data_IF_766816143301
#
_entry.id   IF_766816143301
#
_cell.length_a   1.000
_cell.length_b   1.000
_cell.length_c   1.000
_cell.angle_alpha   90.00
_cell.angle_beta   90.00
_cell.angle_gamma   90.00
#
_symmetry.space_group_name_H-M   'P 1'
#
loop_
_entity.id
_entity.type
_entity.pdbx_description
1 polymer ?
#
# COMPACT_ATOMS: atom_id res chain seq x y z
N UNK A 1 -2.67 14.16 23.30
CA UNK A 1 -1.52 14.71 21.84
C UNK A 1 -0.46 14.52 22.45
N UNK A 2 0.41 14.15 22.31
CA UNK A 2 2.14 14.06 22.55
C UNK A 2 2.97 14.78 21.78
N UNK A 3 4.13 15.35 21.76
CA UNK A 3 4.88 16.43 21.37
C UNK A 3 5.99 15.80 22.04
N UNK A 4 7.26 15.77 21.26
CA UNK A 4 8.67 15.52 21.50
C UNK A 4 8.88 14.91 22.19
N UNK A 5 8.45 13.50 21.95
CA UNK A 5 8.71 12.22 22.79
C UNK A 5 9.48 11.26 21.84
N UNK A 6 10.38 10.52 22.87
CA UNK A 6 10.70 9.26 21.96
C UNK A 6 9.28 8.38 21.56
N UNK A 7 8.50 8.15 22.47
CA UNK A 7 7.75 7.03 22.41
C UNK A 7 6.30 7.65 22.83
N UNK A 8 5.46 7.67 21.75
CA UNK A 8 4.27 7.46 21.92
C UNK A 8 3.47 6.02 22.06
N UNK A 9 2.86 5.83 23.29
CA UNK A 9 2.08 4.77 23.44
C UNK A 9 0.11 5.04 23.55
N UNK A 10 -0.43 4.42 22.79
CA UNK A 10 -1.65 4.38 23.06
C UNK A 10 -2.51 2.92 22.69
N UNK A 11 -3.34 2.83 24.27
CA UNK A 11 -3.96 1.39 24.01
C UNK A 11 -5.32 1.87 24.44
N UNK A 12 -6.22 0.89 23.63
CA UNK A 12 -7.94 0.61 23.90
C UNK A 12 -8.04 2.32 23.78
N UNK A 13 -7.79 3.08 22.69
CA UNK A 13 -8.39 4.56 22.67
C UNK A 13 -9.58 4.81 21.56
N UNK A 14 -10.30 5.49 22.71
CA UNK A 14 -11.54 5.50 22.17
C UNK A 14 -11.72 6.84 21.80
N UNK A 15 -10.55 7.90 21.64
CA UNK A 15 -10.61 9.10 21.37
C UNK A 15 -8.79 8.83 20.20
N UNK A 16 -8.88 9.96 19.26
CA UNK A 16 -8.05 10.38 18.21
C UNK A 16 -6.54 10.56 19.02
N UNK A 17 -5.88 9.69 18.64
CA UNK A 17 -4.05 9.84 19.20
C UNK A 17 -3.36 10.62 18.47
N UNK A 18 -2.92 11.80 18.35
CA UNK A 18 -2.05 12.49 18.05
C UNK A 18 -0.98 12.72 18.65
N UNK A 19 0.35 12.13 17.62
CA UNK A 19 1.93 12.47 17.98
C UNK A 19 2.53 12.90 17.07
N UNK A 20 3.02 14.16 17.54
CA UNK A 20 4.26 14.96 17.12
C UNK A 20 5.51 14.83 17.39
N UNK A 21 6.71 14.59 16.33
CA UNK A 21 8.06 14.59 16.31
C UNK A 21 8.62 13.29 17.46
N UNK A 22 8.09 12.55 17.41
CA UNK A 22 8.04 11.51 18.25
C UNK A 22 8.94 10.19 17.24
N UNK A 23 9.86 9.64 17.76
CA UNK A 23 10.43 8.84 17.14
C UNK A 23 9.92 7.50 17.12
N UNK A 24 8.96 6.73 17.24
CA UNK A 24 8.32 5.96 17.96
C UNK A 24 6.87 6.14 17.90
N UNK A 25 5.76 6.12 17.40
CA UNK A 25 4.11 6.12 17.76
C UNK A 25 3.61 4.62 17.57
N UNK A 26 2.93 4.30 18.58
CA UNK A 26 2.23 2.92 18.26
C UNK A 26 1.16 2.99 19.26
N UNK A 27 0.12 1.90 18.44
CA UNK A 27 -1.52 2.24 18.76
C UNK A 27 -1.86 0.96 18.43
N UNK A 28 -2.58 0.73 19.58
CA UNK A 28 -2.92 -0.68 19.64
C UNK A 28 -5.10 -0.57 19.97
N UNK A 29 -6.03 -1.36 19.58
CA UNK A 29 -6.91 -0.82 19.79
C UNK A 29 -7.55 0.23 19.82
N UNK A 30 -7.15 1.18 19.20
CA UNK A 30 -7.87 2.61 18.65
C UNK A 30 -8.87 2.18 17.94
N UNK A 31 -10.48 2.64 18.14
CA UNK A 31 -11.69 2.40 17.60
C UNK A 31 -11.99 4.11 16.84
N UNK A 32 -10.60 4.86 16.77
CA UNK A 32 -11.01 6.11 16.16
C UNK A 32 -9.33 6.15 15.53
N UNK A 33 -8.89 7.34 15.25
CA UNK A 33 -7.50 7.72 14.38
C UNK A 33 -7.14 7.95 15.08
N UNK A 34 -5.53 7.20 14.64
CA UNK A 34 -4.11 7.85 15.13
C UNK A 34 -3.48 8.30 14.07
N UNK A 35 -2.91 9.39 14.40
CA UNK A 35 -2.03 10.43 13.33
C UNK A 35 -0.87 10.49 14.08
N UNK A 36 0.31 10.47 13.46
CA UNK A 36 1.44 10.66 13.59
C UNK A 36 2.49 11.31 12.45
N UNK A 37 2.51 12.44 13.40
CA UNK A 37 3.53 13.80 12.12
C UNK A 37 5.08 14.10 12.87
N UNK A 38 5.97 13.69 11.59
CA UNK A 38 7.53 13.52 11.65
C UNK A 38 7.61 12.26 12.68
N UNK A 39 7.03 11.41 12.68
CA UNK A 39 8.21 10.05 13.16
C UNK A 39 8.22 9.32 12.52
N UNK A 40 9.59 8.74 12.76
CA UNK A 40 10.47 7.57 12.57
C UNK A 40 9.47 6.54 12.05
N UNK A 41 8.98 5.62 13.07
CA UNK A 41 8.46 4.83 12.92
C UNK A 41 6.68 4.88 13.44
N UNK A 42 5.63 4.27 13.00
CA UNK A 42 4.47 4.82 13.33
C UNK A 42 3.94 3.06 13.15
N UNK A 43 3.46 2.64 14.27
CA UNK A 43 2.97 1.25 14.24
C UNK A 43 1.19 1.02 14.82
N UNK A 44 0.53 0.71 13.91
CA UNK A 44 -0.74 0.13 14.81
C UNK A 44 -1.35 -0.69 14.06
N UNK A 45 -2.04 -1.38 15.45
CA UNK A 45 -3.03 -2.64 15.29
C UNK A 45 -4.29 -2.37 15.78
N UNK A 46 -5.12 -3.07 15.02
CA UNK A 46 -6.94 -3.03 15.48
C UNK A 46 -6.88 -1.81 15.46
N UNK A 47 -6.70 -0.66 14.48
CA UNK A 47 -7.21 0.47 14.74
C UNK A 47 -8.22 0.96 13.00
N UNK A 48 -9.19 1.88 13.51
CA UNK A 48 -9.87 2.21 12.28
C UNK A 48 -9.32 2.78 11.41
N UNK A 49 -8.46 4.08 11.74
CA UNK A 49 -7.79 4.91 10.84
C UNK A 49 -6.54 5.12 11.27
N UNK A 50 -4.99 4.75 10.83
CA UNK A 50 -3.98 4.93 10.51
C UNK A 50 -3.48 6.48 9.73
N UNK A 51 -2.93 7.46 9.97
CA UNK A 51 -2.24 8.23 9.50
C UNK A 51 -0.75 8.72 9.59
N UNK A 52 -0.28 8.90 8.77
CA UNK A 52 1.45 9.13 8.57
C UNK A 52 1.51 10.19 7.71
N UNK A 53 2.22 11.19 8.23
CA UNK A 53 2.47 12.50 7.31
C UNK A 53 3.88 12.93 7.93
N UNK A 54 4.35 13.28 6.75
CA UNK A 54 5.65 13.90 7.04
C UNK A 54 7.25 13.56 7.41
N UNK A 55 7.88 13.41 7.14
CA UNK A 55 9.18 12.92 7.62
C UNK A 55 10.51 12.72 7.25
N UNK A 56 11.93 13.16 7.71
CA UNK A 56 12.95 12.94 7.13
C UNK A 56 13.36 11.16 6.80
N UNK A 57 14.32 11.10 6.03
CA UNK A 57 15.02 10.07 5.17
C UNK A 57 14.37 8.57 5.64
N UNK A 58 14.50 8.39 6.77
CA UNK A 58 13.91 6.88 7.13
C UNK A 58 12.73 6.85 8.10
N UNK A 59 11.49 6.60 7.15
CA UNK A 59 10.56 6.52 7.98
C UNK A 59 9.24 5.01 7.58
N UNK A 60 9.39 4.65 8.37
CA UNK A 60 8.26 3.33 8.38
C UNK A 60 6.93 3.47 9.26
N UNK A 61 5.65 3.02 8.18
CA UNK A 61 4.63 2.99 8.92
C UNK A 61 4.26 1.37 8.32
N UNK A 62 3.71 0.69 9.79
CA UNK A 62 3.55 -0.52 9.25
C UNK A 62 2.04 -0.62 10.12
N UNK A 63 0.89 -1.06 10.15
CA UNK A 63 -0.68 -1.35 10.01
C UNK A 63 -0.95 -2.92 10.08
N UNK A 64 -1.78 -3.26 10.92
CA UNK A 64 -2.47 -4.63 10.59
C UNK A 64 -3.64 -4.05 11.32
N UNK A 65 -4.80 -5.01 10.33
CA UNK A 65 -6.10 -5.05 11.20
C UNK A 65 -6.58 -3.65 10.65
N UNK A 66 -6.53 -2.72 9.94
CA UNK A 66 -6.80 -1.33 10.33
C UNK A 66 -7.86 -0.93 8.57
N UNK A 67 -9.37 -0.69 9.18
CA UNK A 67 -9.99 -0.01 8.18
C UNK A 67 -8.98 0.83 7.38
N UNK A 68 -8.42 1.55 7.65
CA UNK A 68 -7.96 2.75 6.84
C UNK A 68 -6.70 3.01 6.68
N UNK A 69 -5.20 3.20 6.00
CA UNK A 69 -3.68 3.47 6.60
C UNK A 69 -3.33 4.17 5.25
N UNK A 70 -3.30 5.59 5.38
CA UNK A 70 -2.41 6.45 5.02
C UNK A 70 -1.13 7.19 5.26
N UNK A 71 -0.29 6.73 4.24
CA UNK A 71 0.67 7.18 4.22
C UNK A 71 1.33 8.75 3.18
N UNK A 72 2.23 9.63 3.96
CA UNK A 72 2.76 10.15 2.62
C UNK A 72 3.99 10.75 3.32
N UNK A 73 4.78 10.79 2.19
CA UNK A 73 6.64 10.90 2.78
C UNK A 73 6.76 9.78 3.57
N UNK A 74 7.12 8.72 3.12
CA UNK A 74 7.49 7.70 3.56
C UNK A 74 8.44 6.98 3.14
N UNK A 75 9.42 5.96 3.41
CA UNK A 75 10.41 5.19 3.02
C UNK A 75 9.54 4.17 2.95
N UNK A 76 8.99 3.68 3.71
CA UNK A 76 8.45 2.49 3.71
C UNK A 76 6.89 2.16 4.24
N UNK A 77 5.93 1.92 3.61
CA UNK A 77 4.58 1.54 4.07
C UNK A 77 4.27 0.26 3.54
N UNK A 78 3.59 -0.86 5.11
CA UNK A 78 3.19 -1.78 5.03
C UNK A 78 2.25 -2.02 5.89
N UNK A 79 0.91 -3.01 4.90
CA UNK A 79 -0.54 -2.67 5.65
C UNK A 79 -0.85 -3.65 5.52
N UNK A 80 -1.52 -4.75 6.77
CA UNK A 80 -1.53 -5.87 6.34
C UNK A 80 -3.48 -5.69 6.70
N UNK A 81 -4.19 -6.53 6.07
CA UNK A 81 -5.68 -6.71 6.47
C UNK A 81 -6.08 -5.16 6.25
N UNK A 82 -6.36 -4.43 5.42
CA UNK A 82 -7.20 -3.41 5.64
C UNK A 82 -7.60 -3.05 4.64
N UNK A 83 -9.40 -2.11 4.92
CA UNK A 83 -10.07 -2.21 3.81
C UNK A 83 -9.42 -1.15 2.99
N UNK A 84 -8.74 0.23 2.79
CA UNK A 84 -7.88 0.65 2.04
C UNK A 84 -6.67 1.12 2.60
N UNK A 85 -5.70 1.18 1.50
CA UNK A 85 -4.43 1.74 1.54
C UNK A 85 -3.81 2.53 0.58
N UNK A 86 -3.88 3.79 1.25
CA UNK A 86 -3.54 5.17 0.44
C UNK A 86 -1.62 5.39 0.81
N UNK A 87 -0.86 5.82 -0.16
CA UNK A 87 0.41 6.05 -0.01
C UNK A 87 1.20 6.77 -1.31
N UNK A 88 1.57 8.54 -0.80
CA UNK A 88 1.83 9.31 -1.70
C UNK A 88 3.27 9.65 -1.56
N UNK A 89 4.25 9.94 -2.36
CA UNK A 89 5.32 10.34 -2.15
C UNK A 89 6.41 9.16 -1.42
N UNK A 90 6.32 7.90 -1.85
CA UNK A 90 6.76 7.33 -0.67
C UNK A 90 8.06 6.21 -1.55
N UNK A 91 8.99 5.72 -0.99
CA UNK A 91 10.09 4.92 -1.72
C UNK A 91 8.96 3.24 -2.23
N UNK A 92 8.63 3.03 -0.61
CA UNK A 92 7.85 1.20 -1.22
C UNK A 92 6.77 1.29 -0.65
N UNK A 93 5.39 0.68 -1.15
CA UNK A 93 4.51 0.69 -0.59
C UNK A 93 4.30 -1.02 -0.72
N UNK A 94 3.94 -1.52 0.27
CA UNK A 94 3.34 -3.28 0.05
C UNK A 94 2.49 -3.46 0.94
N UNK A 95 1.05 -4.33 0.05
CA UNK A 95 0.16 -4.42 1.58
C UNK A 95 -0.98 -5.48 0.99
N UNK A 96 -0.68 -5.95 2.08
CA UNK A 96 -1.24 -7.67 1.62
C UNK A 96 -2.93 -7.59 2.49
N UNK A 97 -3.96 -8.71 1.45
CA UNK A 97 -5.55 -8.66 2.06
C UNK A 97 -6.09 -7.07 1.99
N UNK A 98 -5.93 -6.17 1.08
CA UNK A 98 -6.54 -5.03 0.74
C UNK A 98 -7.67 -5.08 0.10
N UNK A 99 -9.02 -4.13 0.52
CA UNK A 99 -9.55 -4.14 -0.79
C UNK A 99 -9.15 -3.27 -1.95
N UNK A 100 -9.10 -2.28 -1.47
CA UNK A 100 -8.50 -0.96 -2.05
C UNK A 100 -7.15 -0.25 -2.02
N UNK A 101 -6.19 -0.19 -3.15
CA UNK A 101 -4.79 0.31 -2.77
C UNK A 101 -4.41 1.36 -3.94
N UNK A 102 -3.99 2.59 -2.97
CA UNK A 102 -4.05 3.42 -4.46
C UNK A 102 -2.37 3.97 -3.62
N UNK A 103 -1.79 4.36 -5.11
CA UNK A 103 -0.13 4.26 -4.85
C UNK A 103 -0.31 5.47 -5.64
N UNK A 104 0.63 6.84 -5.34
CA UNK A 104 1.17 8.20 -6.38
C UNK A 104 2.34 8.32 -6.03
N UNK A 105 3.14 8.62 -6.99
CA UNK A 105 4.74 8.81 -6.71
C UNK A 105 5.33 7.88 -5.93
N UNK A 106 5.22 6.44 -6.54
CA UNK A 106 6.66 5.37 -5.68
C UNK A 106 7.44 5.40 -6.93
N UNK A 107 8.28 4.49 -6.05
CA UNK A 107 9.48 3.77 -6.07
C UNK A 107 9.10 2.22 -7.08
N UNK A 108 8.42 1.81 -6.07
CA UNK A 108 7.65 0.10 -5.79
C UNK A 108 6.41 -0.27 -5.23
N UNK A 109 5.61 -0.09 -6.03
CA UNK A 109 4.32 -0.87 -5.14
C UNK A 109 4.41 -2.39 -5.40
N UNK A 110 4.02 -3.58 -4.09
CA UNK A 110 3.40 -4.61 -4.16
C UNK A 110 2.40 -4.58 -3.30
N UNK A 111 1.33 -5.68 -3.95
CA UNK A 111 0.20 -5.96 -3.57
C UNK A 111 -0.20 -7.44 -3.88
N UNK A 112 -0.91 -8.06 -2.71
CA UNK A 112 -1.23 -8.97 -3.09
C UNK A 112 -2.18 -9.55 -2.58
N UNK A 113 -3.44 -9.69 -2.94
CA UNK A 113 -4.66 -10.32 -2.78
C UNK A 113 -5.97 -9.33 -2.43
N UNK A 114 -5.85 -7.99 -3.60
CA UNK A 114 -6.08 -7.04 -3.39
C UNK A 114 -7.66 -6.95 -4.75
N UNK A 115 -8.98 -6.40 -4.13
CA UNK A 115 -9.88 -6.02 -5.26
C UNK A 115 -9.36 -5.60 -6.32
N UNK A 116 -9.07 -3.90 -5.85
CA UNK A 116 -8.65 -2.98 -6.55
C UNK A 116 -7.20 -2.78 -6.21
N UNK A 117 -5.85 -2.46 -7.62
CA UNK A 117 -4.87 -1.64 -7.08
C UNK A 117 -4.47 -0.71 -8.05
N UNK A 118 -4.61 0.55 -7.74
CA UNK A 118 -3.53 2.03 -8.90
C UNK A 118 -2.57 2.01 -8.25
N UNK A 119 -2.07 2.45 -9.86
CA UNK A 119 -0.82 2.77 -9.44
C UNK A 119 -0.40 4.27 -10.46
N UNK A 120 -0.46 5.16 -9.84
CA UNK A 120 0.09 6.93 -10.59
C UNK A 120 1.53 7.48 -10.30
N UNK A 121 2.26 7.37 -11.28
CA UNK A 121 3.43 7.74 -11.56
C UNK A 121 4.04 6.66 -10.71
N UNK A 122 4.60 5.55 -11.00
CA UNK A 122 5.18 4.76 -10.19
C UNK A 122 5.95 4.21 -10.97
N UNK A 123 7.54 3.73 -10.74
CA UNK A 123 8.65 3.07 -11.62
C UNK A 123 8.29 1.40 -11.47
N UNK A 124 8.06 1.02 -10.70
CA UNK A 124 7.45 -0.38 -10.49
C UNK A 124 6.03 -0.75 -9.95
N UNK A 125 5.23 -1.62 -10.43
CA UNK A 125 3.76 -2.17 -9.72
C UNK A 125 4.01 -3.54 -10.04
N UNK A 126 3.49 -4.26 -8.74
CA UNK A 126 3.85 -5.63 -9.08
C UNK A 126 2.32 -6.01 -8.08
N UNK A 127 1.60 -6.51 -8.63
CA UNK A 127 0.12 -7.11 -8.31
C UNK A 127 -0.39 -8.50 -8.18
N UNK A 128 -0.32 -9.38 -7.29
CA UNK A 128 -0.46 -10.69 -7.36
C UNK A 128 -2.08 -11.14 -6.71
N UNK A 129 -3.21 -11.44 -7.47
CA UNK A 129 -3.95 -12.46 -7.16
C UNK A 129 -5.02 -10.86 -6.87
N UNK A 130 -5.29 -9.30 -8.21
CA UNK A 130 -5.97 -8.67 -7.59
C UNK A 130 -7.14 -8.75 -8.75
N UNK A 131 -8.18 -8.34 -8.43
CA UNK A 131 -9.31 -8.18 -9.54
C UNK A 131 -8.96 -6.96 -10.80
N UNK A 132 -8.64 -6.16 -9.80
CA UNK A 132 -8.48 -5.50 -11.23
C UNK A 132 -7.08 -4.63 -10.76
N UNK A 133 -6.23 -4.30 -11.93
CA UNK A 133 -5.25 -3.52 -11.41
C UNK A 133 -4.91 -2.18 -12.68
N UNK A 134 -4.85 -1.08 -12.10
CA UNK A 134 -4.48 -0.03 -13.21
C UNK A 134 -3.47 0.69 -13.08
N UNK A 135 -2.66 1.30 -14.02
CA UNK A 135 -1.66 1.69 -13.54
C UNK A 135 -1.28 2.63 -14.96
N UNK A 136 -0.46 4.26 -13.93
CA UNK A 136 -0.50 5.32 -15.24
C UNK A 136 0.44 6.19 -15.35
N UNK A 137 1.14 6.05 -16.07
CA UNK A 137 2.41 6.83 -16.39
C UNK A 137 3.57 5.97 -15.39
N UNK A 138 3.81 5.05 -15.52
CA UNK A 138 4.97 4.15 -14.80
C UNK A 138 6.02 3.55 -15.83
N UNK A 139 7.18 4.02 -14.73
CA UNK A 139 8.13 4.53 -15.99
C UNK A 139 9.11 2.54 -16.61
N UNK A 140 8.72 1.69 -15.79
CA UNK A 140 10.02 0.45 -15.71
C UNK A 140 8.90 -0.11 -15.87
N UNK A 141 8.12 -1.09 -15.11
CA UNK A 141 7.41 -2.20 -15.73
C UNK A 141 6.28 -2.55 -14.42
N UNK A 142 5.03 -2.80 -14.84
CA UNK A 142 3.87 -3.39 -14.36
C UNK A 142 3.94 -4.94 -14.34
N UNK A 143 3.84 -5.51 -13.39
CA UNK A 143 3.36 -6.77 -13.14
C UNK A 143 2.15 -7.43 -12.81
N UNK A 144 0.94 -8.00 -13.40
CA UNK A 144 0.33 -8.51 -12.93
C UNK A 144 0.19 -10.14 -13.00
N UNK A 145 -0.44 -10.42 -12.03
CA UNK A 145 -0.70 -12.27 -12.14
C UNK A 145 -1.70 -12.56 -11.19
N UNK A 146 -2.63 -13.27 -12.17
CA UNK A 146 -4.04 -13.64 -11.59
C UNK A 146 -4.97 -12.01 -11.42
N UNK A 147 -4.89 -11.07 -12.27
CA UNK A 147 -5.64 -10.24 -12.51
C UNK A 147 -6.82 -10.57 -13.67
N UNK A 148 -7.87 -10.05 -13.35
CA UNK A 148 -9.09 -10.44 -14.23
C UNK A 148 -9.09 -9.37 -15.03
N UNK A 149 -8.28 -8.02 -14.95
CA UNK A 149 -8.75 -7.09 -15.62
C UNK A 149 -7.42 -5.75 -15.10
N UNK A 150 -6.59 -5.46 -16.41
CA UNK A 150 -5.16 -4.91 -16.36
C UNK A 150 -5.50 -3.72 -17.01
N UNK A 151 -5.41 -2.58 -16.74
CA UNK A 151 -5.17 -1.14 -17.95
C UNK A 151 -3.68 -0.61 -17.21
N UNK A 152 -3.07 -0.58 -18.28
CA UNK A 152 -1.95 0.53 -18.25
C UNK A 152 -2.21 1.67 -19.30
N UNK A 153 -2.01 2.49 -18.68
CA UNK A 153 -1.92 3.98 -19.76
C UNK A 153 -0.14 4.40 -19.80
N UNK A 154 0.53 4.80 -20.64
CA UNK A 154 1.54 5.34 -20.79
C UNK A 154 2.61 4.82 -20.11
N UNK A 155 2.81 3.50 -20.05
CA UNK A 155 3.78 2.61 -19.26
C UNK A 155 4.78 2.31 -20.29
N UNK A 156 5.84 2.11 -19.95
CA UNK A 156 6.75 1.77 -21.05
C UNK A 156 7.28 0.06 -20.78
N UNK A 157 6.84 -0.60 -19.95
CA UNK A 157 6.81 -2.00 -19.79
C UNK A 157 5.59 -2.33 -19.07
N UNK A 158 4.65 -3.64 -19.67
CA UNK A 158 3.31 -4.24 -18.63
C UNK A 158 3.54 -5.60 -19.23
N UNK A 159 3.32 -6.55 -18.36
CA UNK A 159 3.39 -8.08 -18.39
C UNK A 159 2.41 -8.67 -17.70
N UNK A 160 1.37 -9.25 -18.21
CA UNK A 160 0.50 -10.10 -18.22
C UNK A 160 0.77 -11.73 -18.10
N UNK A 161 1.35 -12.06 -17.07
CA UNK A 161 1.53 -13.49 -16.84
C UNK A 161 0.53 -14.59 -17.36
N UNK A 162 -0.38 -14.11 -16.42
CA UNK A 162 -1.84 -15.00 -16.55
C UNK A 162 -2.78 -15.36 -18.20
N UNK A 163 -2.58 -14.05 -18.58
CA UNK A 163 -3.10 -13.81 -20.01
C UNK A 163 -2.23 -14.51 -21.04
N UNK A 164 -1.10 -14.48 -21.07
CA UNK A 164 -0.08 -15.17 -21.69
C UNK A 164 0.21 -16.50 -21.77
N UNK A 165 -0.24 -16.93 -20.84
CA UNK A 165 -0.25 -18.80 -20.53
C UNK A 165 -1.76 -19.21 -20.85
N UNK A 166 -2.56 -18.55 -21.31
CA UNK A 166 -3.92 -18.47 -21.18
C UNK A 166 -4.03 -18.42 -22.68
N UNK A 167 -3.53 -17.77 -23.45
CA UNK A 167 -3.45 -17.50 -24.77
C UNK A 167 -2.07 -18.79 -25.63
N UNK A 168 -1.18 -19.11 -24.78
CA UNK A 168 -0.17 -19.78 -25.29
C UNK A 168 -1.21 -21.66 -25.19
N UNK A 169 -1.71 -21.71 -24.01
CA UNK A 169 -2.78 -22.77 -23.90
C UNK A 169 -3.71 -23.17 -24.68
N UNK A 170 -4.41 -21.56 -25.34
CA UNK A 170 -5.50 -21.83 -26.35
C UNK A 170 -4.91 -22.14 -27.82
N UNK A 171 -3.77 -21.38 -28.12
CA UNK A 171 -2.74 -21.99 -29.05
C UNK A 171 -2.27 -23.04 -29.44
N UNK A 172 -1.99 -23.80 -28.52
CA UNK A 172 -1.39 -24.83 -28.24
C UNK A 172 -2.60 -26.06 -28.84
N UNK A 173 -4.08 -25.47 -27.76
CA UNK A 173 -5.13 -26.92 -28.60
C UNK A 173 -5.47 -26.25 -29.80
N UNK A 174 -5.54 -25.04 -30.54
CA UNK A 174 -5.86 -25.29 -31.91
C UNK A 174 -5.40 -25.46 -32.73
N UNK A 175 -4.03 -25.60 -32.07
CA UNK A 175 -3.01 -26.80 -32.92
C UNK A 175 -2.52 -27.78 -33.04
N UNK A 176 -3.43 -28.46 -31.87
CA UNK A 176 -3.55 -29.97 -31.76
C UNK A 176 -5.16 -30.79 -31.51
N UNK A 177 -6.38 -29.91 -32.07
CA UNK A 177 -6.95 -30.11 -32.50
C UNK A 177 -7.55 -30.02 -34.03
#
# INVERSE_FOLDING_TARGET
MSTNSTTTMSTNSTTTTISTNSTTTMSTNSTTTTMSINSTTNMSTNSTTTKSTHSTKLRTTITTNSTTTISAHSTQTMSTYSTTTMSTNSTTTKSTHSKQIISTKLRTTITTNSTTTKSTHSTQTMSNNSTTTMSTNSTTTTMTTNSTTTMSTYSTTTTILCILLLLELLALSIIFD
#
